data_IF_701274050934
#
_entry.id   IF_701274050934
#
_cell.length_a   1.000
_cell.length_b   1.000
_cell.length_c   1.000
_cell.angle_alpha   90.00
_cell.angle_beta   90.00
_cell.angle_gamma   90.00
#
_symmetry.space_group_name_H-M   'P 1'
#
loop_
_entity.id
_entity.type
_entity.pdbx_description
1 polymer ?
#
# COMPACT_ATOMS: atom_id res chain seq x y z
N UNK A 1 2.70 28.76 -22.77
CA UNK A 1 2.34 29.09 -21.10
C UNK A 1 2.04 28.26 -20.60
N UNK A 2 2.53 27.07 -20.06
CA UNK A 2 1.97 25.77 -19.27
C UNK A 2 2.87 25.79 -17.66
N UNK A 3 2.44 26.56 -17.16
CA UNK A 3 2.61 26.55 -15.34
C UNK A 3 1.78 26.77 -15.15
N UNK A 4 0.97 25.49 -14.79
CA UNK A 4 -0.37 24.68 -13.60
C UNK A 4 0.26 24.32 -12.82
N UNK A 5 0.85 25.21 -11.78
CA UNK A 5 1.24 24.31 -10.59
C UNK A 5 0.05 23.89 -10.22
N UNK A 6 0.06 22.89 -10.19
CA UNK A 6 -0.89 21.82 -9.53
C UNK A 6 -0.64 21.94 -7.70
N UNK A 7 -1.57 22.70 -7.18
CA UNK A 7 -1.98 22.67 -6.02
C UNK A 7 -1.55 21.97 -5.21
N UNK A 8 -0.34 21.56 -4.70
CA UNK A 8 -0.55 19.73 -3.69
C UNK A 8 -1.37 20.38 -2.73
N UNK A 9 -2.77 19.94 -2.62
CA UNK A 9 -3.66 20.10 -2.12
C UNK A 9 -3.05 19.03 -0.74
N UNK A 10 -3.01 19.74 0.84
CA UNK A 10 -2.52 19.17 2.20
C UNK A 10 -2.96 18.05 2.16
N UNK A 11 -2.89 16.26 1.68
CA UNK A 11 -3.22 15.28 1.61
C UNK A 11 -4.04 15.36 3.01
N UNK A 12 -5.20 14.83 3.23
CA UNK A 12 -5.68 14.23 4.31
C UNK A 12 -5.32 12.81 4.38
N UNK A 13 -3.52 12.47 4.68
CA UNK A 13 -3.33 11.20 4.80
C UNK A 13 -4.11 10.72 6.33
N UNK A 14 -4.41 9.24 6.21
CA UNK A 14 -4.76 9.10 7.81
C UNK A 14 -3.68 8.36 8.41
N UNK A 15 -2.36 8.72 8.08
CA UNK A 15 -1.10 7.78 8.72
C UNK A 15 -0.80 8.43 10.02
N UNK A 16 -0.48 6.92 10.79
CA UNK A 16 -1.18 7.28 11.95
C UNK A 16 -2.17 6.80 12.85
N UNK A 17 -3.07 6.85 11.85
CA UNK A 17 -4.63 6.47 12.55
C UNK A 17 -4.92 5.07 12.59
N UNK A 18 -5.86 4.60 13.30
CA UNK A 18 -6.48 3.19 12.74
C UNK A 18 -5.40 2.05 12.56
N UNK A 19 -4.14 1.97 12.74
CA UNK A 19 -3.06 1.14 12.91
C UNK A 19 -2.79 1.05 11.37
N UNK A 20 -2.58 2.56 10.48
CA UNK A 20 -2.60 3.06 9.41
C UNK A 20 -0.80 3.15 10.16
N UNK A 21 0.19 2.68 9.06
CA UNK A 21 1.73 3.53 9.31
C UNK A 21 2.24 4.57 9.04
N UNK A 22 2.40 5.51 10.01
CA UNK A 22 2.83 6.77 9.80
C UNK A 22 3.78 7.27 8.94
N UNK A 23 4.09 8.37 7.91
CA UNK A 23 4.80 7.91 6.79
C UNK A 23 6.13 7.77 7.03
N UNK A 24 6.70 7.76 8.33
CA UNK A 24 7.78 7.46 8.67
C UNK A 24 8.22 6.07 8.94
N UNK A 25 7.12 5.32 8.94
CA UNK A 25 7.14 4.32 8.81
C UNK A 25 6.94 3.21 7.73
N UNK A 26 6.41 3.80 6.59
CA UNK A 26 6.59 3.20 5.20
C UNK A 26 7.19 2.75 5.13
N UNK A 27 7.27 1.68 4.16
CA UNK A 27 8.27 1.31 3.33
C UNK A 27 7.59 1.13 1.61
N UNK A 28 7.44 2.20 1.28
CA UNK A 28 6.96 1.76 -0.41
C UNK A 28 7.67 0.65 -1.06
N UNK A 29 6.67 -0.15 -1.82
CA UNK A 29 6.86 -1.32 -2.35
C UNK A 29 6.35 -1.20 -4.02
N UNK A 30 6.68 -1.85 -4.91
CA UNK A 30 5.90 -2.45 -6.39
C UNK A 30 5.65 -3.19 -5.93
N UNK A 31 4.36 -3.43 -6.81
CA UNK A 31 2.84 -4.39 -6.36
C UNK A 31 2.43 -4.53 -7.79
N UNK A 32 2.48 -5.98 -8.34
CA UNK A 32 1.38 -5.77 -9.23
C UNK A 32 0.19 -6.33 -8.85
N UNK A 33 -1.00 -6.14 -9.56
CA UNK A 33 -2.02 -6.73 -9.15
C UNK A 33 -3.18 -6.54 -10.64
N UNK A 34 -4.38 -7.26 -10.20
CA UNK A 34 -5.03 -8.50 -11.41
C UNK A 34 -5.36 -7.11 -12.05
N UNK A 35 -5.34 -5.56 -11.95
CA UNK A 35 -5.87 -4.83 -12.82
C UNK A 35 -5.29 -3.50 -12.24
N UNK A 36 -5.49 -2.21 -13.19
CA UNK A 36 -5.03 -0.73 -12.57
C UNK A 36 -5.54 -0.81 -11.34
N UNK A 37 -4.58 0.19 -10.54
CA UNK A 37 -4.55 0.75 -9.18
C UNK A 37 -5.06 1.99 -9.86
N UNK A 38 -6.27 2.81 -9.06
CA UNK A 38 -7.50 3.88 -9.74
C UNK A 38 -7.74 5.05 -8.28
N UNK A 39 -6.80 6.06 -7.94
CA UNK A 39 -6.44 6.75 -6.92
C UNK A 39 -8.01 7.43 -6.03
N UNK A 40 -9.05 7.07 -7.42
CA UNK A 40 -10.32 7.60 -7.35
C UNK A 40 -11.69 6.29 -6.57
N UNK A 41 -11.03 5.46 -7.11
CA UNK A 41 -11.81 4.04 -6.79
C UNK A 41 -11.17 3.10 -5.57
N UNK A 42 -9.81 3.01 -5.70
CA UNK A 42 -8.90 2.44 -5.00
C UNK A 42 -8.12 1.14 -5.64
N UNK A 43 -7.37 0.61 -4.98
CA UNK A 43 -6.13 -0.44 -5.76
C UNK A 43 -7.34 -1.83 -5.97
N UNK A 44 -6.46 -2.54 -6.86
CA UNK A 44 -6.92 -3.88 -7.10
C UNK A 44 -6.37 -4.88 -6.74
N UNK A 45 -6.45 -6.58 -7.00
CA UNK A 45 -6.18 -7.20 -5.84
C UNK A 45 -4.91 -7.56 -6.30
N UNK A 46 -3.83 -7.68 -4.87
CA UNK A 46 -2.26 -7.19 -5.38
C UNK A 46 -1.58 -9.45 -6.02
N UNK A 47 -1.18 -9.02 -6.81
CA UNK A 47 -0.87 -10.60 -7.48
C UNK A 47 0.65 -10.95 -7.08
N UNK A 48 1.73 -9.27 -6.98
CA UNK A 48 3.06 -10.43 -6.98
C UNK A 48 3.74 -8.82 -6.19
N UNK A 49 4.19 -8.74 -5.28
CA UNK A 49 5.10 -8.22 -4.12
C UNK A 49 6.20 -8.03 -4.65
N UNK A 50 7.29 -6.63 -4.67
CA UNK A 50 8.30 -6.82 -5.33
C UNK A 50 9.44 -5.86 -3.81
N UNK A 51 9.91 -6.62 -3.38
CA UNK A 51 10.64 -5.93 -1.99
C UNK A 51 11.59 -5.00 -2.06
N UNK A 52 12.04 -4.59 -1.41
CA UNK A 52 13.61 -3.35 -1.73
C UNK A 52 14.41 -4.02 -1.98
N UNK A 53 14.85 -5.43 -1.15
CA UNK A 53 16.01 -6.48 -1.26
C UNK A 53 16.41 -7.30 -2.71
N UNK A 54 15.15 -6.80 -3.60
CA UNK A 54 15.13 -7.40 -4.97
C UNK A 54 14.07 -8.75 -4.76
N UNK A 55 14.03 -9.16 -4.21
CA UNK A 55 13.05 -10.83 -4.24
C UNK A 55 11.68 -9.85 -4.72
N UNK A 56 11.14 -11.08 -5.37
CA UNK A 56 9.88 -11.18 -6.12
C UNK A 56 8.92 -11.87 -5.30
N UNK A 57 7.49 -11.75 -4.88
CA UNK A 57 6.78 -12.63 -3.76
C UNK A 57 5.42 -13.10 -4.78
N UNK A 58 5.07 -13.89 -4.98
CA UNK A 58 3.30 -14.40 -5.45
C UNK A 58 2.59 -14.56 -4.01
N UNK A 59 1.66 -13.39 -4.11
CA UNK A 59 0.26 -13.93 -3.46
C UNK A 59 0.07 -15.19 -3.44
N UNK A 60 -0.34 -15.36 -2.32
CA UNK A 60 -0.84 -16.85 -2.50
C UNK A 60 -2.46 -16.53 -2.53
N UNK A 61 -3.11 -15.93 -1.53
CA UNK A 61 -4.25 -15.77 -0.70
C UNK A 61 -4.13 -14.51 -0.70
N UNK A 62 -5.52 -13.58 -0.15
CA UNK A 62 -5.66 -12.69 0.41
C UNK A 62 -7.03 -13.13 1.02
N UNK A 63 -6.71 -13.11 2.74
CA UNK A 63 -7.38 -13.37 3.82
C UNK A 63 -8.54 -12.27 4.55
N UNK A 64 -8.05 -10.75 4.07
CA UNK A 64 -9.02 -9.38 4.26
C UNK A 64 -8.26 -8.57 3.46
N UNK A 65 -9.21 -7.82 3.45
CA UNK A 65 -9.62 -6.27 2.68
C UNK A 65 -10.04 -5.31 3.43
N UNK A 66 -10.02 -4.70 4.03
CA UNK A 66 -10.23 -3.37 4.64
C UNK A 66 -9.92 -1.98 4.54
N UNK A 67 -10.97 -0.92 4.04
CA UNK A 67 -10.90 0.23 3.24
C UNK A 67 -11.38 0.96 4.68
N UNK A 68 -10.17 2.43 4.51
CA UNK A 68 -10.39 3.46 5.69
C UNK A 68 -10.36 4.70 5.18
N UNK A 69 -11.13 5.38 5.23
CA UNK A 69 -11.60 6.59 4.77
C UNK A 69 -12.50 6.74 3.40
N UNK A 70 -12.32 7.59 2.62
CA UNK A 70 -13.08 7.25 1.43
C UNK A 70 -12.12 8.35 -0.05
N UNK A 71 -12.29 7.32 -1.37
CA UNK A 71 -11.80 8.27 -2.39
C UNK A 71 -12.28 9.91 -2.81
N UNK A 72 -13.49 9.85 -2.34
CA UNK A 72 -13.61 11.44 -2.41
C UNK A 72 -13.40 12.83 -1.49
N UNK A 73 -12.95 11.91 -0.38
CA UNK A 73 -12.20 13.07 0.48
C UNK A 73 -10.47 12.94 0.39
N UNK A 74 -10.04 12.05 -0.64
CA UNK A 74 -8.78 12.11 -0.71
C UNK A 74 -8.02 11.06 0.31
N UNK A 75 -8.62 10.63 0.66
CA UNK A 75 -7.59 9.75 2.45
C UNK A 75 -8.24 8.37 2.08
N UNK A 76 -8.75 7.51 1.14
CA UNK A 76 -8.52 6.53 1.27
C UNK A 76 -7.34 5.73 1.11
N UNK A 77 -7.58 4.95 2.29
CA UNK A 77 -6.08 4.28 2.36
C UNK A 77 -6.92 2.50 2.89
N UNK A 78 -6.48 1.41 1.93
CA UNK A 78 -7.10 0.04 1.87
C UNK A 78 -5.63 -0.84 2.54
N UNK A 79 -6.35 -1.29 3.50
CA UNK A 79 -5.30 -2.58 3.97
C UNK A 79 -5.61 -4.03 3.69
N UNK A 80 -4.45 -5.07 3.16
CA UNK A 80 -4.70 -5.76 2.71
C UNK A 80 -3.72 -6.83 3.65
N UNK A 81 -4.27 -8.08 3.81
CA UNK A 81 -3.79 -8.84 4.81
C UNK A 81 -3.49 -10.19 3.91
N UNK A 82 -2.53 -10.45 3.11
CA UNK A 82 -1.98 -11.39 2.28
C UNK A 82 -1.39 -12.52 2.76
N UNK A 83 -1.50 -13.75 1.94
CA UNK A 83 -0.23 -14.92 2.24
C UNK A 83 0.77 -15.06 1.43
N UNK A 84 1.94 -14.89 1.62
CA UNK A 84 2.98 -15.06 1.18
C UNK A 84 3.73 -15.88 1.82
N UNK A 85 4.49 -16.92 1.06
CA UNK A 85 5.43 -17.79 1.29
C UNK A 85 5.18 -18.45 2.81
N UNK A 86 3.75 -19.14 2.97
CA UNK A 86 3.32 -18.93 4.03
C UNK A 86 2.97 -18.78 4.70
N UNK A 87 2.99 -16.92 4.83
CA UNK A 87 3.21 -16.35 6.24
C UNK A 87 1.75 -15.00 5.69
N UNK A 88 1.71 -14.96 6.87
CA UNK A 88 0.38 -13.54 6.50
C UNK A 88 1.27 -12.09 6.56
N UNK A 89 1.14 -11.29 5.91
CA UNK A 89 1.70 -10.14 5.57
C UNK A 89 0.63 -9.33 5.70
N UNK A 90 0.88 -7.99 5.99
CA UNK A 90 0.06 -6.64 6.21
C UNK A 90 0.70 -5.65 4.59
N UNK A 91 -0.08 -5.66 4.04
CA UNK A 91 0.25 -4.38 2.85
C UNK A 91 -0.76 -3.11 2.69
N UNK A 92 -0.47 -2.37 2.45
CA UNK A 92 -1.46 -1.57 2.73
C UNK A 92 -1.13 -0.35 0.88
N UNK A 93 -2.66 0.40 0.84
CA UNK A 93 -2.51 1.13 -0.23
C UNK A 93 -2.68 2.52 -0.35
N UNK A 94 -2.34 3.35 -0.64
CA UNK A 94 -3.07 4.82 -0.42
C UNK A 94 -2.51 5.60 -1.52
N UNK A 95 -3.73 6.26 -2.47
CA UNK A 95 -3.45 6.93 -3.11
C UNK A 95 -2.78 6.75 -4.44
N UNK A 96 -2.43 4.84 -5.19
CA UNK A 96 -1.61 4.70 -6.09
C UNK A 96 -0.52 4.31 -5.63
N UNK A 97 -0.20 4.58 -4.35
CA UNK A 97 1.01 3.97 -3.63
C UNK A 97 0.95 2.43 -2.65
N UNK A 98 1.39 1.31 -2.90
CA UNK A 98 1.61 0.47 -1.89
C UNK A 98 2.57 0.57 -0.93
N UNK A 99 2.40 0.10 0.14
CA UNK A 99 3.15 0.01 1.20
C UNK A 99 3.46 -0.82 2.40
N UNK A 100 4.69 -0.92 2.86
CA UNK A 100 4.48 -1.94 3.84
C UNK A 100 5.02 -1.21 5.19
N UNK A 101 4.52 -1.56 6.83
CA UNK A 101 5.20 -1.23 7.67
C UNK A 101 6.50 -1.52 8.10
N UNK A 102 7.08 -0.53 8.67
CA UNK A 102 8.77 -0.73 8.61
C UNK A 102 8.73 -1.58 10.28
N UNK A 103 9.45 -3.04 10.14
CA UNK A 103 9.42 -3.94 10.71
C UNK A 103 7.67 -5.01 10.73
N UNK A 104 7.04 -4.68 10.35
CA UNK A 104 5.53 -5.51 9.52
C UNK A 104 6.08 -6.90 9.66
N UNK A 105 7.51 -7.47 9.77
CA UNK A 105 7.48 -8.52 9.54
C UNK A 105 8.35 -9.20 8.30
N UNK A 106 9.04 -8.09 6.98
CA UNK A 106 9.55 -9.18 6.26
C UNK A 106 11.15 -8.16 5.80
N UNK A 107 10.97 -6.53 6.30
CA UNK A 107 11.76 -5.83 6.04
C UNK A 107 13.32 -5.93 7.04
N UNK A 108 13.70 -7.24 7.40
CA UNK A 108 14.84 -7.40 8.31
C UNK A 108 14.80 -8.78 8.43
N UNK A 109 14.29 -9.73 7.36
CA UNK A 109 14.59 -10.80 7.25
C UNK A 109 16.54 -10.77 6.31
N UNK A 110 17.17 -11.39 7.55
CA UNK A 110 18.96 -11.74 6.50
C UNK A 110 18.62 -12.99 6.21
N UNK A 111 19.18 -13.18 4.59
CA UNK A 111 19.67 -14.53 4.02
C UNK A 111 19.71 -15.44 4.72
#
# INVERSE_FOLDING_TARGET
>A
MFGGTRMIMKKHSLAGTCGIPTDAQRIYIPVDANGADDPDHGPSDPVTIHWPDGRSWKVESIYARQEFGRAIFGNLCVRYDVCIARQRKTVWWEHGDWFVERGGGMAVMPG
#
